data_IF_508566949589
#
_entry.id   IF_508566949589
#
_cell.length_a   1.000
_cell.length_b   1.000
_cell.length_c   1.000
_cell.angle_alpha   90.00
_cell.angle_beta   90.00
_cell.angle_gamma   90.00
#
_symmetry.space_group_name_H-M   'P 1'
#
loop_
_entity.id
_entity.type
_entity.pdbx_description
1 polymer ?
#
# COMPACT_ATOMS: atom_id res chain seq x y z
N UNK A 1 12.73 17.79 -10.90
CA UNK A 1 13.76 17.10 -12.14
C UNK A 1 13.14 15.88 -12.18
N UNK A 2 13.33 15.30 -13.41
CA UNK A 2 12.34 14.08 -13.76
C UNK A 2 13.32 12.67 -13.20
N UNK A 3 12.21 12.05 -12.68
CA UNK A 3 12.85 10.65 -12.34
C UNK A 3 12.42 9.53 -13.65
N UNK A 4 13.79 8.69 -13.86
CA UNK A 4 13.30 7.43 -14.46
C UNK A 4 13.07 6.44 -13.53
N UNK A 5 12.30 6.11 -13.31
CA UNK A 5 11.51 4.64 -11.85
C UNK A 5 11.50 3.24 -12.57
N UNK A 6 11.93 2.54 -11.68
CA UNK A 6 11.85 1.11 -11.63
C UNK A 6 10.72 0.32 -11.49
N UNK A 7 10.50 -0.81 -12.46
CA UNK A 7 9.23 -1.39 -13.00
C UNK A 7 9.56 -2.71 -11.97
N UNK A 8 8.92 -3.07 -11.17
CA UNK A 8 8.84 -4.63 -10.84
C UNK A 8 7.43 -5.56 -11.36
N UNK A 9 7.85 -6.45 -11.89
CA UNK A 9 7.17 -7.45 -12.98
C UNK A 9 6.94 -8.78 -12.25
N UNK A 10 6.11 -8.61 -11.05
CA UNK A 10 5.78 -9.32 -10.37
C UNK A 10 4.68 -10.16 -10.70
N UNK A 11 4.51 -12.27 -10.68
CA UNK A 11 3.20 -12.54 -11.13
C UNK A 11 2.05 -12.23 -10.41
N UNK A 12 2.09 -11.23 -9.50
CA UNK A 12 0.77 -10.99 -9.44
C UNK A 12 0.47 -10.05 -9.79
N UNK A 13 0.94 -9.04 -10.60
CA UNK A 13 0.50 -8.03 -11.16
C UNK A 13 -0.70 -8.48 -12.97
N UNK A 14 -1.03 -6.92 -13.16
CA UNK A 14 -1.75 -6.89 -14.45
C UNK A 14 -0.63 -7.32 -15.58
N UNK A 15 -1.16 -7.53 -16.66
CA UNK A 15 -0.32 -7.93 -17.76
C UNK A 15 -0.77 -6.75 -18.65
N UNK A 16 0.45 -6.55 -19.16
CA UNK A 16 0.44 -5.51 -20.42
C UNK A 16 0.13 -4.52 -20.18
N UNK A 17 -1.26 -3.63 -21.35
CA UNK A 17 -1.85 -2.53 -21.11
C UNK A 17 -2.59 -2.27 -20.23
N UNK A 18 -3.55 -3.50 -19.50
CA UNK A 18 -4.31 -3.45 -18.40
C UNK A 18 -3.62 -3.24 -17.29
N UNK A 19 -2.48 -3.07 -17.25
CA UNK A 19 -1.85 -2.60 -15.97
C UNK A 19 -1.49 -1.02 -15.75
N UNK A 20 -2.05 -0.09 -14.72
CA UNK A 20 -1.98 1.48 -14.61
C UNK A 20 -0.17 1.56 -15.00
N UNK A 21 0.79 0.62 -13.72
CA UNK A 21 1.79 0.81 -14.02
C UNK A 21 2.34 0.71 -15.50
N UNK A 22 1.90 -0.23 -16.56
CA UNK A 22 2.60 0.05 -17.54
C UNK A 22 2.14 0.89 -18.58
N UNK A 23 0.81 1.74 -18.81
CA UNK A 23 0.35 2.95 -19.02
C UNK A 23 0.72 4.14 -18.43
N UNK A 24 1.47 3.60 -17.32
CA UNK A 24 1.81 5.44 -17.21
C UNK A 24 3.14 5.05 -17.14
N UNK A 25 4.09 3.98 -17.54
CA UNK A 25 5.54 4.22 -18.08
C UNK A 25 5.22 4.30 -19.87
N UNK A 26 4.47 3.77 -20.35
CA UNK A 26 4.56 4.25 -21.90
C UNK A 26 4.24 5.62 -22.11
N UNK A 27 3.26 6.28 -20.98
CA UNK A 27 2.68 7.47 -21.02
C UNK A 27 4.33 8.64 -21.23
N UNK A 28 4.98 8.21 -19.97
CA UNK A 28 6.23 8.76 -19.82
C UNK A 28 7.36 8.64 -20.57
N UNK A 29 7.34 7.38 -20.91
CA UNK A 29 8.66 7.37 -22.34
C UNK A 29 8.00 6.35 -23.38
N UNK A 30 8.30 7.16 -24.73
CA UNK A 30 7.54 6.54 -25.76
C UNK A 30 8.45 5.79 -26.72
N UNK A 31 9.58 5.58 -25.90
CA UNK A 31 10.15 4.33 -26.24
C UNK A 31 10.18 3.19 -25.47
N UNK A 32 9.38 3.15 -24.46
CA UNK A 32 9.33 2.08 -23.46
C UNK A 32 8.38 1.02 -24.70
N UNK A 33 8.34 0.19 -24.67
CA UNK A 33 7.41 -1.17 -25.38
C UNK A 33 6.76 -2.13 -24.05
N UNK A 34 5.08 -1.66 -24.41
CA UNK A 34 4.57 -2.97 -23.63
C UNK A 34 5.11 -4.20 -23.92
N UNK A 35 4.85 -5.24 -23.15
CA UNK A 35 4.81 -6.65 -23.66
C UNK A 35 4.04 -6.92 -22.83
N UNK A 36 2.72 -7.49 -24.07
CA UNK A 36 1.64 -7.83 -23.65
C UNK A 36 1.33 -9.62 -22.43
N UNK A 37 2.37 -9.83 -23.04
CA UNK A 37 2.69 -11.26 -21.90
C UNK A 37 3.14 -11.07 -20.18
N UNK A 38 3.69 -9.62 -20.46
CA UNK A 38 4.32 -9.74 -19.14
C UNK A 38 3.55 -8.80 -17.69
N UNK A 39 3.64 -9.50 -17.22
CA UNK A 39 3.20 -8.73 -15.84
C UNK A 39 4.13 -7.24 -15.19
N UNK A 40 3.49 -6.03 -14.65
CA UNK A 40 3.63 -4.81 -13.98
C UNK A 40 3.20 -4.64 -13.51
N UNK A 41 3.09 -5.01 -12.11
CA UNK A 41 3.14 -5.07 -10.75
C UNK A 41 3.16 -3.75 -10.25
N UNK A 42 4.49 -3.14 -9.95
CA UNK A 42 5.06 -1.85 -9.02
C UNK A 42 5.60 -0.98 -9.51
N UNK A 43 5.36 0.11 -10.17
CA UNK A 43 6.75 1.48 -9.94
C UNK A 43 7.06 2.03 -8.91
N UNK A 44 8.19 2.31 -8.59
CA UNK A 44 8.95 2.42 -7.91
C UNK A 44 9.84 3.81 -8.01
N UNK A 45 9.08 4.28 -6.79
CA UNK A 45 9.29 5.73 -6.60
C UNK A 45 10.45 6.46 -5.62
N UNK A 46 11.46 6.94 -5.41
CA UNK A 46 12.59 6.56 -4.39
C UNK A 46 13.93 6.21 -3.94
N UNK A 47 14.61 6.07 -3.30
CA UNK A 47 16.55 5.48 -3.26
C UNK A 47 16.43 3.86 -2.40
N UNK A 48 15.16 2.92 -2.83
CA UNK A 48 14.85 1.69 -1.82
C UNK A 48 16.41 0.94 -3.49
N UNK A 49 17.37 0.08 -2.72
CA UNK A 49 18.20 -0.47 -3.81
C UNK A 49 17.68 -1.38 -4.46
N UNK A 50 16.63 -2.21 -4.19
CA UNK A 50 15.68 -3.13 -5.08
C UNK A 50 15.30 -2.29 -6.54
N UNK A 51 14.82 -1.19 -6.55
CA UNK A 51 14.18 -0.09 -7.23
C UNK A 51 14.15 1.29 -7.34
N UNK A 52 15.98 1.61 -7.10
CA UNK A 52 16.04 2.64 -7.50
C UNK A 52 15.67 3.66 -8.23
N UNK A 53 15.72 4.53 -7.98
CA UNK A 53 15.06 5.78 -9.00
C UNK A 53 16.35 6.35 -9.71
N UNK A 54 16.51 6.96 -10.84
CA UNK A 54 17.24 8.18 -11.45
C UNK A 54 17.13 9.23 -11.91
N UNK A 55 18.17 10.08 -11.77
CA UNK A 55 17.70 11.66 -12.27
C UNK A 55 17.95 11.70 -14.47
N UNK A 56 16.67 11.19 -14.69
CA UNK A 56 16.74 11.25 -16.35
C UNK A 56 16.92 12.18 -17.05
N UNK A 57 17.82 13.02 -16.54
CA UNK A 57 18.68 13.94 -17.66
C UNK A 57 20.15 13.55 -17.15
N UNK A 58 20.36 12.79 -16.61
CA UNK A 58 21.85 12.65 -16.12
C UNK A 58 22.25 11.50 -15.32
N UNK A 59 21.43 10.31 -15.85
CA UNK A 59 21.57 8.78 -15.46
C UNK A 59 22.09 8.56 -14.27
N UNK A 60 21.92 9.74 -13.28
CA UNK A 60 22.67 9.71 -11.95
C UNK A 60 21.54 9.37 -10.96
N UNK A 61 22.07 8.28 -10.00
CA UNK A 61 21.16 7.19 -9.04
C UNK A 61 20.45 8.63 -8.10
N UNK A 62 18.75 8.66 -7.99
CA UNK A 62 18.64 9.67 -7.25
C UNK A 62 19.44 9.73 -5.39
N UNK A 63 19.36 8.83 -4.66
CA UNK A 63 20.37 8.42 -3.42
C UNK A 63 21.56 8.70 -3.49
N UNK A 64 22.51 8.56 -4.85
CA UNK A 64 23.82 9.41 -5.15
C UNK A 64 23.24 11.01 -5.39
N UNK A 65 22.59 11.46 -5.87
CA UNK A 65 22.19 12.99 -5.71
C UNK A 65 21.82 13.37 -4.58
N UNK A 66 20.97 13.13 -3.54
CA UNK A 66 20.62 13.55 -2.14
C UNK A 66 22.03 13.21 -1.13
N UNK A 67 23.18 12.15 -1.59
CA UNK A 67 24.07 11.91 -0.76
C UNK A 67 25.28 13.19 -1.13
N UNK A 68 25.28 13.68 -2.11
CA UNK A 68 26.24 14.65 -2.63
C UNK A 68 25.90 16.61 -2.62
N UNK A 69 24.34 16.33 -1.97
CA UNK A 69 23.51 17.07 -2.16
C UNK A 69 22.38 17.59 -1.19
N UNK A 70 23.01 17.06 0.45
CA UNK A 70 22.28 16.32 1.39
C UNK A 70 20.43 17.43 1.96
N UNK A 71 21.66 18.97 2.04
CA UNK A 71 20.75 20.53 1.92
C UNK A 71 18.92 20.34 1.30
N UNK A 72 18.89 19.59 -0.15
CA UNK A 72 17.60 18.85 -0.77
C UNK A 72 16.40 18.46 0.25
N UNK A 73 16.94 17.47 1.25
CA UNK A 73 16.06 16.97 1.87
C UNK A 73 15.06 17.79 3.01
N UNK A 74 15.67 19.36 2.94
CA UNK A 74 15.37 19.71 3.97
C UNK A 74 15.64 19.47 5.70
N UNK A 75 15.94 20.43 6.43
CA UNK A 75 16.53 20.21 7.99
C UNK A 75 15.74 19.37 8.82
N UNK A 76 14.64 19.68 8.68
CA UNK A 76 13.61 18.68 9.99
C UNK A 76 13.16 17.14 9.32
N UNK A 77 13.59 17.12 7.98
CA UNK A 77 14.15 15.85 7.93
C UNK A 77 15.35 14.65 7.65
N UNK A 78 16.38 16.11 7.93
CA UNK A 78 17.58 15.05 8.17
C UNK A 78 18.11 15.19 9.65
N UNK A 79 17.16 15.84 10.80
CA UNK A 79 17.21 16.18 12.03
C UNK A 79 16.66 14.69 12.34
N UNK A 80 15.28 14.59 12.00
CA UNK A 80 14.40 13.50 11.97
C UNK A 80 14.62 11.63 11.93
N UNK A 81 15.26 11.67 10.01
CA UNK A 81 15.85 10.21 9.64
C UNK A 81 17.56 10.21 8.84
N UNK A 82 18.09 11.72 9.06
CA UNK A 82 19.10 11.60 8.68
C UNK A 82 19.20 11.83 7.42
N UNK A 83 20.55 11.75 6.52
CA UNK A 83 20.52 11.97 5.24
C UNK A 83 19.65 11.38 4.10
N UNK A 84 18.79 10.24 4.19
CA UNK A 84 17.93 10.20 3.19
C UNK A 84 16.96 10.33 3.23
N UNK A 85 15.80 9.67 2.35
CA UNK A 85 14.78 10.07 2.13
C UNK A 85 13.95 8.91 3.17
N UNK A 86 12.92 8.94 3.84
CA UNK A 86 12.39 8.59 4.94
C UNK A 86 11.38 7.35 3.98
N UNK A 87 10.94 7.86 2.54
CA UNK A 87 9.72 6.49 1.98
C UNK A 87 10.03 6.26 0.68
N UNK A 88 9.32 5.28 0.59
CA UNK A 88 9.33 4.63 -0.90
C UNK A 88 7.79 4.84 -1.28
N UNK A 89 7.52 5.52 -2.11
CA UNK A 89 6.91 5.78 -3.38
C UNK A 89 6.32 4.71 -4.14
N UNK A 90 5.25 4.43 -4.10
CA UNK A 90 4.75 3.19 -5.03
C UNK A 90 3.59 4.03 -5.73
N UNK A 91 3.29 3.08 -7.24
CA UNK A 91 1.84 2.67 -7.94
C UNK A 91 2.27 1.33 -8.21
N UNK A 92 0.70 0.38 -7.68
CA UNK A 92 0.26 -0.84 -7.59
C UNK A 92 -0.68 -1.28 -8.64
N UNK A 93 -0.10 -2.36 -9.42
CA UNK A 93 -0.86 -2.70 -10.17
C UNK A 93 -1.82 -4.10 -9.94
N UNK A 94 -2.33 -4.31 -9.12
CA UNK A 94 -2.60 -5.95 -8.57
C UNK A 94 -3.62 -6.81 -9.32
N UNK A 95 -3.76 -7.75 -9.81
CA UNK A 95 -4.12 -8.82 -10.81
C UNK A 95 -5.01 -9.71 -9.75
N UNK A 96 -3.76 -10.03 -9.07
CA UNK A 96 -3.92 -11.59 -7.79
C UNK A 96 -4.01 -10.99 -6.44
N UNK A 97 -4.84 -11.46 -5.60
CA UNK A 97 -4.74 -11.00 -3.72
C UNK A 97 -3.28 -11.34 -3.86
N UNK A 98 -3.19 -10.53 -2.78
CA UNK A 98 -1.33 -10.19 -2.28
C UNK A 98 -1.90 -11.65 -0.96
N UNK A 99 -0.54 -11.75 -0.61
CA UNK A 99 -0.60 -12.10 1.04
C UNK A 99 -1.06 -10.96 1.85
N UNK A 100 -1.87 -11.55 2.83
CA UNK A 100 -2.13 -10.99 4.24
C UNK A 100 -0.81 -11.13 4.99
N UNK A 101 -0.39 -9.85 5.31
CA UNK A 101 0.64 -9.27 5.81
C UNK A 101 0.34 -8.59 7.45
N UNK A 102 1.61 -8.65 8.46
CA UNK A 102 1.55 -7.92 9.07
C UNK A 102 3.16 -7.23 9.80
N UNK A 103 2.92 -5.94 9.99
CA UNK A 103 4.28 -5.47 10.14
C UNK A 103 4.83 -4.94 11.32
N UNK A 104 5.82 -5.33 12.23
CA UNK A 104 6.07 -4.70 13.52
C UNK A 104 6.66 -3.72 13.39
N UNK A 105 5.89 -2.86 15.03
CA UNK A 105 6.43 -1.68 15.66
C UNK A 105 8.06 -1.68 15.39
N UNK A 106 8.67 -0.37 15.45
CA UNK A 106 9.78 -0.38 15.56
C UNK A 106 10.63 -0.73 16.95
N UNK A 107 10.11 -0.52 17.77
CA UNK A 107 10.59 -1.80 18.66
C UNK A 107 10.70 -3.37 18.53
N UNK A 108 9.69 -3.59 17.78
CA UNK A 108 9.97 -4.89 17.82
C UNK A 108 10.69 -5.72 16.22
N UNK A 109 10.44 -4.64 15.55
CA UNK A 109 11.36 -4.45 14.35
C UNK A 109 12.86 -5.12 14.85
N UNK A 110 13.21 -3.71 15.56
CA UNK A 110 14.64 -4.02 16.05
C UNK A 110 14.58 -5.49 16.60
N UNK A 111 13.96 -5.68 17.96
CA UNK A 111 14.19 -6.79 18.43
C UNK A 111 14.40 -8.54 17.63
N UNK A 112 13.35 -8.38 16.32
CA UNK A 112 13.29 -9.34 15.51
C UNK A 112 14.28 -9.21 14.63
N UNK A 113 14.90 -8.06 14.19
CA UNK A 113 16.27 -8.07 13.24
C UNK A 113 17.14 -8.70 14.15
N UNK A 114 17.66 -7.65 15.37
CA UNK A 114 18.59 -8.76 16.57
C UNK A 114 18.36 -10.07 16.48
N UNK A 115 17.41 -10.34 16.84
CA UNK A 115 17.17 -12.35 16.99
C UNK A 115 17.55 -13.02 15.61
N UNK A 116 16.75 -11.98 14.23
CA UNK A 116 16.60 -13.44 13.07
C UNK A 116 16.96 -12.52 11.84
N UNK A 117 18.28 -12.16 11.89
CA UNK A 117 18.51 -11.11 10.91
C UNK A 117 18.72 -11.68 9.58
N UNK A 118 18.88 -13.08 9.43
CA UNK A 118 18.12 -13.41 8.04
C UNK A 118 17.07 -13.67 7.34
N UNK A 119 15.86 -13.88 8.80
CA UNK A 119 14.34 -13.27 8.56
C UNK A 119 13.75 -11.94 8.41
N UNK A 120 14.10 -11.17 9.25
CA UNK A 120 13.97 -9.53 9.22
C UNK A 120 15.30 -9.19 8.63
N UNK A 121 14.76 -8.16 7.94
CA UNK A 121 16.00 -7.14 6.83
C UNK A 121 16.73 -6.29 7.40
N UNK A 122 15.86 -5.51 8.30
CA UNK A 122 16.54 -4.27 9.12
C UNK A 122 15.26 -4.05 10.32
N UNK A 123 15.67 -3.03 10.72
CA UNK A 123 15.10 -2.84 12.09
C UNK A 123 13.88 -1.18 11.87
N UNK A 124 13.44 -1.68 10.65
CA UNK A 124 12.53 -0.40 10.81
C UNK A 124 10.94 -0.76 10.85
N UNK A 125 10.02 -0.01 11.48
CA UNK A 125 8.36 -0.42 10.89
C UNK A 125 8.74 -0.37 9.72
N UNK A 126 6.84 -0.42 9.28
CA UNK A 126 6.87 -0.21 7.68
C UNK A 126 5.19 -0.29 7.96
N UNK A 127 5.12 1.55 8.40
CA UNK A 127 3.96 1.78 8.02
C UNK A 127 3.55 2.43 6.19
N UNK A 128 2.24 1.69 5.64
CA UNK A 128 1.60 1.47 4.76
C UNK A 128 0.64 2.55 4.61
N UNK A 129 0.38 3.48 3.57
CA UNK A 129 -1.23 4.23 3.01
C UNK A 129 -1.51 3.47 1.40
N UNK A 130 -2.72 3.00 1.15
CA UNK A 130 -3.03 3.17 0.33
C UNK A 130 -4.28 4.11 -0.24
N UNK A 131 -4.16 4.53 -1.65
CA UNK A 131 -5.01 5.51 -2.27
C UNK A 131 -5.16 5.04 -3.52
N UNK A 132 -6.90 4.20 -3.13
CA UNK A 132 -7.10 4.17 -4.50
C UNK A 132 -7.43 4.63 -5.61
N UNK A 133 -6.50 4.29 -6.53
CA UNK A 133 -6.59 5.23 -8.14
C UNK A 133 -7.65 4.30 -9.01
N UNK A 134 -8.39 3.41 -8.88
CA UNK A 134 -9.30 2.67 -9.30
C UNK A 134 -10.18 1.86 -8.31
N UNK A 135 -11.10 1.52 -8.53
CA UNK A 135 -11.93 0.60 -7.42
C UNK A 135 -11.10 -0.49 -7.08
N UNK A 136 -10.73 -0.72 -5.40
CA UNK A 136 -9.57 -1.38 -4.99
C UNK A 136 -10.63 -2.03 -3.90
N UNK A 137 -10.15 -3.12 -3.02
CA UNK A 137 -10.71 -4.06 -2.29
C UNK A 137 -9.22 -4.66 -1.57
N UNK A 138 -9.58 -4.65 -0.28
CA UNK A 138 -8.61 -5.04 0.86
C UNK A 138 -9.11 -5.58 1.73
N UNK A 139 -8.19 -6.40 2.71
CA UNK A 139 -8.90 -7.35 4.30
C UNK A 139 -7.68 -6.19 5.15
N UNK A 140 -8.35 -5.79 6.21
CA UNK A 140 -7.72 -4.65 7.05
C UNK A 140 -8.28 -4.85 8.36
N UNK A 141 -7.32 -5.11 9.28
CA UNK A 141 -8.16 -5.45 10.56
C UNK A 141 -8.81 -6.61 11.10
N UNK A 142 -9.57 -7.01 12.34
CA UNK A 142 -10.36 -7.57 12.10
C UNK A 142 -11.98 -6.76 12.21
N UNK A 143 -12.68 -7.63 11.72
CA UNK A 143 -14.16 -7.24 11.94
C UNK A 143 -14.55 -6.75 13.40
N UNK A 144 -15.60 -5.99 13.59
CA UNK A 144 -16.46 -6.01 14.66
C UNK A 144 -16.89 -6.79 15.30
N UNK A 145 -16.96 -7.35 16.59
CA UNK A 145 -16.61 -8.47 17.59
C UNK A 145 -18.22 -9.41 17.05
N UNK A 146 -19.19 -8.11 17.21
CA UNK A 146 -20.99 -9.21 16.92
C UNK A 146 -20.94 -9.67 15.71
N UNK A 147 -19.92 -9.06 14.08
CA UNK A 147 -20.33 -9.44 13.17
C UNK A 147 -19.01 -10.93 13.20
N UNK A 148 -18.12 -10.61 13.91
CA UNK A 148 -17.26 -12.45 14.04
C UNK A 148 -18.15 -13.42 14.73
N UNK A 149 -18.77 -12.72 15.39
CA UNK A 149 -19.45 -14.16 16.77
C UNK A 149 -21.13 -14.47 15.82
N UNK A 150 -21.61 -13.75 14.93
CA UNK A 150 -22.45 -13.97 13.97
C UNK A 150 -22.12 -14.88 12.59
N UNK A 151 -20.92 -14.52 12.28
CA UNK A 151 -20.15 -15.90 11.25
C UNK A 151 -19.65 -17.12 12.28
N UNK A 152 -19.32 -17.15 13.11
CA UNK A 152 -19.04 -18.18 14.04
C UNK A 152 -20.12 -19.22 14.73
N UNK A 153 -21.66 -18.03 14.28
CA UNK A 153 -22.84 -19.13 14.74
C UNK A 153 -23.52 -19.61 13.66
N UNK A 154 -23.39 -18.79 12.26
CA UNK A 154 -23.68 -19.46 11.30
C UNK A 154 -23.20 -20.08 10.39
N UNK A 155 -21.44 -20.38 10.43
CA UNK A 155 -20.34 -21.07 9.73
C UNK A 155 -19.93 -21.63 10.36
N UNK A 156 -20.81 -23.33 10.41
CA UNK A 156 -20.57 -24.30 10.65
C UNK A 156 -18.50 -24.91 10.45
N UNK A 157 -18.94 -24.61 9.46
CA UNK A 157 -16.79 -24.76 8.68
C UNK A 157 -16.03 -23.82 9.32
N UNK A 158 -16.38 -22.89 9.49
CA UNK A 158 -14.85 -21.58 10.54
C UNK A 158 -15.04 -22.28 11.82
N UNK A 159 -16.16 -22.64 12.13
CA UNK A 159 -16.72 -23.10 13.84
C UNK A 159 -15.71 -24.30 13.71
N UNK A 160 -15.57 -25.19 12.94
CA UNK A 160 -14.70 -26.41 13.05
C UNK A 160 -13.40 -26.54 12.90
N UNK A 161 -12.95 -25.73 11.93
CA UNK A 161 -11.46 -25.32 11.95
C UNK A 161 -10.83 -24.44 13.29
N UNK A 162 -11.77 -23.29 13.94
CA UNK A 162 -11.87 -23.47 15.61
C UNK A 162 -11.21 -23.62 16.48
N UNK A 163 -12.23 -24.58 16.59
CA UNK A 163 -12.31 -25.35 17.65
C UNK A 163 -14.09 -24.92 18.39
N UNK A 164 -14.85 -25.95 18.60
CA UNK A 164 -16.06 -25.65 19.69
C UNK A 164 -15.40 -24.61 20.98
N UNK A 165 -14.44 -25.48 21.78
CA UNK A 165 -14.06 -24.82 23.33
C UNK A 165 -13.30 -23.02 23.05
N UNK A 166 -13.18 -22.93 21.85
CA UNK A 166 -12.24 -21.12 21.56
C UNK A 166 -13.34 -20.42 21.00
N UNK A 167 -14.49 -21.08 20.19
CA UNK A 167 -15.42 -20.79 19.47
C UNK A 167 -16.56 -19.84 20.92
N UNK A 168 -16.80 -21.10 21.65
CA UNK A 168 -17.02 -20.80 23.06
C UNK A 168 -16.73 -19.95 24.40
N UNK A 169 -15.59 -20.30 24.16
CA UNK A 169 -14.85 -18.86 25.07
C UNK A 169 -14.69 -17.56 24.52
N UNK A 170 -14.70 -17.25 22.96
CA UNK A 170 -14.98 -15.96 21.92
C UNK A 170 -16.45 -15.65 22.43
N UNK A 171 -17.14 -16.39 22.37
CA UNK A 171 -18.68 -15.93 22.56
C UNK A 171 -19.15 -15.90 23.97
N UNK A 172 -18.63 -16.06 24.98
CA UNK A 172 -18.39 -15.75 26.09
C UNK A 172 -17.65 -14.72 27.18
N UNK A 173 -16.85 -14.02 26.10
CA UNK A 173 -15.71 -13.37 26.78
C UNK A 173 -16.43 -11.95 27.47
N UNK A 174 -16.02 -10.87 28.13
CA UNK A 174 -16.25 -10.11 28.59
C UNK A 174 -15.54 -9.12 27.77
N UNK A 175 -15.74 -7.66 27.28
CA UNK A 175 -15.04 -6.77 26.49
C UNK A 175 -13.39 -6.78 27.22
N UNK A 176 -13.26 -7.11 28.39
CA UNK A 176 -11.72 -7.13 28.56
C UNK A 176 -10.35 -8.84 28.05
N UNK A 177 -11.72 -9.36 27.77
CA UNK A 177 -11.02 -10.88 27.49
C UNK A 177 -11.23 -10.68 26.07
N UNK A 178 -11.84 -10.35 25.21
CA UNK A 178 -12.13 -10.46 23.56
C UNK A 178 -10.87 -10.74 22.81
N UNK A 179 -9.74 -10.05 23.53
CA UNK A 179 -8.23 -10.01 22.45
C UNK A 179 -7.75 -10.92 23.05
N UNK A 180 -7.57 -11.73 23.91
CA UNK A 180 -7.02 -12.84 24.66
C UNK A 180 -8.02 -14.23 23.76
N UNK A 181 -9.45 -13.92 24.01
CA UNK A 181 -10.47 -15.24 23.08
C UNK A 181 -10.00 -15.34 21.26
N UNK A 182 -10.08 -13.85 20.79
CA UNK A 182 -9.79 -13.67 19.42
C UNK A 182 -8.20 -14.41 18.55
N UNK A 183 -7.44 -13.83 19.99
CA UNK A 183 -6.06 -14.51 19.51
C UNK A 183 -6.13 -15.86 19.19
N UNK A 184 -6.45 -16.45 20.25
CA UNK A 184 -6.43 -18.41 21.11
C UNK A 184 -7.33 -18.91 19.21
N UNK A 185 -8.93 -17.80 18.62
CA UNK A 185 -9.38 -18.51 17.53
C UNK A 185 -8.33 -18.58 16.66
N UNK A 186 -7.80 -17.10 16.26
CA UNK A 186 -7.00 -17.63 15.09
C UNK A 186 -5.86 -17.82 15.07
N UNK A 187 -4.85 -18.35 16.28
CA UNK A 187 -4.27 -19.18 16.54
C UNK A 187 -4.37 -20.57 15.78
N UNK A 188 -5.67 -21.13 16.90
CA UNK A 188 -6.17 -22.40 16.07
C UNK A 188 -6.38 -22.36 14.69
N UNK A 189 -6.93 -21.55 13.72
CA UNK A 189 -7.50 -21.55 12.46
C UNK A 189 -6.13 -21.22 11.71
N UNK A 190 -5.11 -20.82 12.12
CA UNK A 190 -3.39 -20.03 11.50
C UNK A 190 -2.71 -21.74 11.27
N UNK A 191 -2.91 -22.57 12.70
CA UNK A 191 -2.48 -23.64 12.92
C UNK A 191 -2.97 -24.93 13.18
N UNK A 192 -4.43 -24.97 11.96
CA UNK A 192 -5.17 -25.95 12.09
C UNK A 192 -4.60 -27.10 10.73
N UNK A 193 -4.70 -27.89 10.66
CA UNK A 193 -4.40 -28.90 9.56
C UNK A 193 -4.89 -28.89 8.08
N UNK A 194 -3.80 -28.01 7.38
CA UNK A 194 -4.42 -28.07 5.93
C UNK A 194 -4.95 -28.63 5.38
N UNK A 195 -5.51 -30.20 5.41
CA UNK A 195 -6.12 -30.81 4.91
C UNK A 195 -7.68 -30.87 5.83
N UNK A 196 -7.73 -30.70 6.40
CA UNK A 196 -9.12 -30.03 7.28
C UNK A 196 -9.75 -28.80 6.82
N UNK A 197 -8.45 -27.72 6.67
CA UNK A 197 -9.14 -26.36 6.38
C UNK A 197 -9.42 -26.32 4.95
N UNK A 198 -9.16 -27.30 4.11
CA UNK A 198 -9.13 -27.66 2.55
C UNK A 198 -10.66 -28.33 2.57
N UNK A 199 -10.94 -29.25 3.47
CA UNK A 199 -12.09 -30.01 3.54
C UNK A 199 -13.50 -29.51 4.15
N UNK A 200 -13.44 -28.51 4.73
CA UNK A 200 -13.74 -27.73 5.24
C UNK A 200 -14.09 -26.01 4.54
N UNK A 201 -13.22 -25.79 3.57
CA UNK A 201 -13.33 -24.80 2.77
C UNK A 201 -14.64 -25.27 1.68
N UNK A 202 -14.36 -26.48 1.23
CA UNK A 202 -14.98 -27.24 0.00
C UNK A 202 -16.38 -27.30 0.50
N UNK A 203 -16.58 -27.86 1.95
CA UNK A 203 -17.87 -27.85 2.24
C UNK A 203 -18.75 -26.98 2.43
N UNK A 204 -17.88 -25.40 2.52
CA UNK A 204 -18.25 -23.86 2.75
C UNK A 204 -19.17 -23.50 1.18
N UNK A 205 -18.22 -24.12 0.28
CA UNK A 205 -18.45 -23.98 -1.28
C UNK A 205 -19.37 -24.61 -1.55
N UNK A 206 -19.52 -25.62 -1.19
CA UNK A 206 -20.76 -26.51 -1.60
C UNK A 206 -22.02 -26.35 -1.11
N UNK A 207 -22.06 -26.02 0.21
CA UNK A 207 -23.07 -25.47 0.85
C UNK A 207 -23.66 -24.09 0.88
N UNK A 208 -22.39 -22.74 -0.11
CA UNK A 208 -23.08 -21.33 -0.68
C UNK A 208 -23.93 -22.17 -2.28
N UNK A 209 -23.31 -22.57 -3.09
CA UNK A 209 -23.55 -23.41 -4.17
C UNK A 209 -24.95 -23.93 -4.18
N UNK A 210 -25.58 -24.37 -2.91
CA UNK A 210 -26.88 -25.23 -3.06
C UNK A 210 -27.83 -23.83 -2.18
N UNK A 211 -27.28 -22.73 -2.57
CA UNK A 211 -28.75 -21.77 -1.89
C UNK A 211 -28.57 -20.71 -3.03
N UNK A 212 -30.14 -20.75 -3.38
CA UNK A 212 -30.54 -19.48 -4.47
C UNK A 212 -30.26 -17.94 -4.44
N UNK A 213 -28.88 -17.57 -4.54
CA UNK A 213 -28.37 -16.36 -4.81
C UNK A 213 -27.99 -15.93 -5.95
N UNK A 214 -28.70 -14.09 -6.38
CA UNK A 214 -27.89 -13.61 -7.29
C UNK A 214 -26.39 -13.12 -6.85
N UNK A 215 -25.78 -14.46 -7.89
CA UNK A 215 -24.25 -13.74 -7.63
C UNK A 215 -23.61 -12.93 -8.67
N UNK A 216 -23.17 -11.75 -8.79
CA UNK A 216 -21.99 -11.69 -9.32
C UNK A 216 -20.35 -11.67 -9.36
N UNK A 217 -19.76 -12.33 -9.18
CA UNK A 217 -18.14 -12.23 -8.95
C UNK A 217 -17.64 -11.65 -10.59
N UNK A 218 -16.20 -11.63 -9.55
CA UNK A 218 -15.52 -11.00 -10.62
C UNK A 218 -14.09 -12.93 -10.97
N UNK A 219 -14.00 -12.94 -11.65
CA UNK A 219 -13.05 -14.04 -12.18
C UNK A 219 -11.82 -14.13 -11.50
N UNK A 220 -11.78 -14.26 -9.76
CA UNK A 220 -11.02 -14.67 -9.09
C UNK A 220 -10.79 -15.81 -8.19
N UNK A 221 -10.18 -16.97 -8.15
CA UNK A 221 -9.93 -18.09 -7.59
C UNK A 221 -8.86 -17.67 -6.12
N UNK A 222 -9.06 -16.71 -5.18
CA UNK A 222 -7.76 -16.85 -4.24
C UNK A 222 -8.42 -16.56 -2.92
N UNK A 223 -7.56 -17.62 -2.29
CA UNK A 223 -7.98 -18.09 -0.86
C UNK A 223 -6.81 -17.53 -0.24
N UNK A 224 -6.57 -16.15 0.30
CA UNK A 224 -6.28 -15.97 1.90
C UNK A 224 -4.71 -16.39 2.63
N UNK A 225 -3.90 -15.49 2.44
CA UNK A 225 -2.93 -15.88 3.03
C UNK A 225 -2.88 -15.47 4.96
N UNK A 226 -2.25 -15.79 6.20
CA UNK A 226 -2.58 -17.52 6.31
C UNK A 226 -2.76 -18.70 5.39
N UNK A 227 -3.09 -18.81 4.24
CA UNK A 227 -2.71 -19.36 3.01
C UNK A 227 -2.17 -19.12 1.73
N UNK A 228 -2.62 -18.19 0.66
CA UNK A 228 -2.18 -18.16 -0.34
C UNK A 228 -1.05 -18.42 -0.70
N UNK A 229 0.09 -17.35 -0.27
CA UNK A 229 1.52 -17.16 -0.49
C UNK A 229 2.33 -18.61 -0.09
N UNK A 230 3.41 -19.09 -0.92
CA UNK A 230 3.86 -20.37 -0.88
C UNK A 230 5.24 -19.86 -0.11
N UNK A 231 5.12 -18.98 0.70
CA UNK A 231 6.28 -18.95 1.66
C UNK A 231 5.89 -19.35 2.96
N UNK A 232 7.29 -19.88 4.04
CA UNK A 232 6.48 -20.61 5.40
C UNK A 232 5.81 -19.04 6.11
N UNK A 233 5.19 -19.61 7.21
CA UNK A 233 4.32 -19.16 8.30
C UNK A 233 5.32 -19.23 9.44
N UNK A 234 5.38 -17.78 10.03
CA UNK A 234 6.16 -17.60 11.78
C UNK A 234 4.71 -17.32 12.46
N UNK A 235 3.79 -18.44 12.45
CA UNK A 235 2.37 -18.30 13.16
C UNK A 235 2.71 -17.71 15.06
N UNK A 236 3.64 -18.00 15.65
CA UNK A 236 3.95 -17.86 16.72
C UNK A 236 4.95 -15.93 16.89
N UNK A 237 5.62 -15.92 16.01
CA UNK A 237 5.61 -14.08 15.83
C UNK A 237 4.67 -14.02 15.60
N UNK A 238 3.86 -13.50 14.60
CA UNK A 238 2.77 -13.28 13.75
C UNK A 238 1.52 -12.99 15.47
N UNK A 239 1.08 -13.89 15.88
CA UNK A 239 0.72 -13.90 17.17
C UNK A 239 0.88 -12.73 18.24
N UNK A 240 2.40 -12.96 18.68
CA UNK A 240 2.97 -11.67 19.26
C UNK A 240 2.75 -10.30 19.15
N UNK A 241 2.66 -9.90 17.68
CA UNK A 241 2.45 -8.44 16.71
C UNK A 241 1.17 -8.40 16.42
N UNK A 242 0.48 -8.46 17.00
CA UNK A 242 -1.44 -8.29 16.35
C UNK A 242 -1.98 -8.02 17.85
N UNK A 243 -2.57 -7.05 17.39
CA UNK A 243 -3.11 -6.07 18.50
C UNK A 243 -4.91 -6.75 18.94
N UNK A 244 -5.06 -7.76 18.08
CA UNK A 244 -6.71 -7.95 18.37
C UNK A 244 -7.91 -7.06 18.76
N UNK A 245 -7.30 -6.29 18.13
CA UNK A 245 -8.55 -4.64 17.84
C UNK A 245 -9.66 -5.26 17.08
N UNK A 246 -10.94 -5.31 17.63
CA UNK A 246 -11.94 -5.11 16.05
C UNK A 246 -12.28 -4.05 15.99
N UNK A 247 -12.51 -3.33 14.77
CA UNK A 247 -13.36 -2.30 14.50
C UNK A 247 -13.96 -2.55 13.07
N UNK A 248 -14.50 -1.80 12.77
CA UNK A 248 -15.29 -1.40 11.60
C UNK A 248 -14.22 -0.76 10.36
N UNK A 249 -14.60 -1.25 9.36
CA UNK A 249 -13.43 -1.14 8.12
C UNK A 249 -13.76 0.19 7.73
N UNK A 250 -15.22 1.13 8.04
CA UNK A 250 -14.69 2.89 7.96
C UNK A 250 -13.75 3.21 8.73
N UNK A 251 -13.37 2.67 9.98
CA UNK A 251 -12.45 3.28 11.52
C UNK A 251 -10.59 3.42 10.59
N UNK A 252 -10.79 2.37 9.67
CA UNK A 252 -9.38 2.43 8.78
C UNK A 252 -9.07 3.10 7.95
N UNK A 253 -10.12 4.10 7.71
CA UNK A 253 -10.64 5.13 6.47
C UNK A 253 -9.39 6.10 7.06
N UNK A 254 -8.67 6.08 6.73
CA UNK A 254 -7.78 8.09 6.70
C UNK A 254 -8.33 8.73 6.00
N UNK A 255 -9.60 9.81 6.73
CA UNK A 255 -9.70 10.72 5.67
C UNK A 255 -8.83 11.95 5.65
N UNK A 256 -8.63 12.62 4.47
CA UNK A 256 -7.71 13.53 4.12
C UNK A 256 -8.31 14.78 4.39
N UNK A 257 -7.47 15.71 5.00
CA UNK A 257 -7.61 16.94 5.30
C UNK A 257 -7.21 18.10 4.03
N UNK A 258 -8.24 19.25 4.21
CA UNK A 258 -8.16 19.93 2.61
C UNK A 258 -6.67 21.10 3.07
N UNK A 259 -6.10 21.04 2.61
CA UNK A 259 -5.16 21.72 2.36
C UNK A 259 -5.32 23.68 1.73
N UNK A 260 -5.50 23.15 0.60
CA UNK A 260 -5.97 24.37 -0.45
C UNK A 260 -7.13 23.74 -1.26
N UNK A 261 -7.92 24.59 -1.99
CA UNK A 261 -9.00 24.30 -3.35
C UNK A 261 -8.95 23.41 -4.17
N UNK A 262 -7.52 22.97 -4.16
CA UNK A 262 -7.61 21.60 -4.92
C UNK A 262 -6.76 20.54 -4.57
N UNK A 263 -6.10 20.88 -3.22
CA UNK A 263 -5.15 19.72 -2.60
C UNK A 263 -5.84 19.49 -1.28
N UNK A 264 -5.80 17.36 -1.32
CA UNK A 264 -6.23 16.98 -0.34
C UNK A 264 -5.26 16.26 0.48
N UNK A 265 -4.60 16.24 2.10
CA UNK A 265 -3.82 16.06 2.05
C UNK A 265 -3.92 14.39 3.18
N UNK A 266 -3.57 13.38 2.78
CA UNK A 266 -3.58 11.79 4.01
C UNK A 266 -2.25 12.27 4.82
N UNK A 267 -2.58 12.14 6.02
CA UNK A 267 -1.50 12.36 7.04
C UNK A 267 -1.74 10.73 8.11
N UNK A 268 -1.00 9.81 7.70
CA UNK A 268 -1.08 8.53 8.43
C UNK A 268 -0.58 8.96 10.18
N UNK A 269 -0.79 8.61 10.96
CA UNK A 269 -0.34 8.69 12.05
C UNK A 269 1.54 8.23 12.42
N UNK A 270 1.98 8.34 11.31
CA UNK A 270 3.86 8.30 11.57
C UNK A 270 4.28 9.30 10.95
N UNK A 271 5.30 10.09 11.06
CA UNK A 271 6.63 10.87 10.67
C UNK A 271 6.54 10.80 9.53
N UNK A 272 6.85 9.40 8.78
CA UNK A 272 8.18 8.75 7.74
C UNK A 272 7.34 9.24 6.11
N UNK A 273 5.74 9.52 5.76
CA UNK A 273 5.28 10.01 5.12
C UNK A 273 4.05 10.55 5.34
N UNK A 274 3.83 11.34 4.55
CA UNK A 274 2.48 12.41 3.99
C UNK A 274 1.91 12.13 2.42
N UNK A 275 1.04 12.00 1.84
CA UNK A 275 0.66 11.90 0.51
C UNK A 275 -0.86 13.44 0.13
N UNK A 276 -0.19 14.31 -0.37
CA UNK A 276 -1.41 15.30 -1.26
C UNK A 276 -1.78 14.59 -2.28
N UNK A 277 -2.76 14.60 -2.34
CA UNK A 277 -3.92 14.53 -4.17
C UNK A 277 -4.19 15.52 -4.35
N UNK A 278 -3.48 15.99 -5.71
CA UNK A 278 -4.28 17.26 -6.38
C UNK A 278 -4.95 17.42 -7.32
N UNK A 279 -6.37 17.77 -7.36
CA UNK A 279 -7.21 17.32 -8.30
C UNK A 279 -7.44 18.94 -8.87
N UNK A 280 -6.68 19.47 -10.49
CA UNK A 280 -7.43 20.43 -11.19
C UNK A 280 -8.45 19.92 -12.00
N UNK A 281 -9.40 20.79 -11.59
CA UNK A 281 -10.34 20.82 -12.56
C UNK A 281 -10.19 20.96 -14.06
N UNK A 282 -10.94 20.92 -15.18
CA UNK A 282 -11.19 21.21 -16.74
C UNK A 282 -11.07 22.97 -16.71
N UNK A 283 -10.20 23.07 -18.00
CA UNK A 283 -10.19 24.70 -17.87
C UNK A 283 -8.76 25.64 -16.82
N UNK A 284 -8.41 25.03 -15.45
CA UNK A 284 -7.87 25.60 -14.80
C UNK A 284 -6.57 25.98 -15.62
N UNK A 285 -5.93 26.56 -15.66
CA UNK A 285 -4.80 27.15 -16.68
C UNK A 285 -3.46 26.66 -15.99
N UNK A 286 -3.22 27.16 -14.45
CA UNK A 286 -2.20 26.98 -13.37
C UNK A 286 -2.73 26.44 -11.99
N UNK A 287 -1.53 26.31 -11.19
CA UNK A 287 -1.77 26.27 -10.04
C UNK A 287 -0.22 26.10 -9.45
N UNK A 288 -0.19 26.63 -8.56
CA UNK A 288 1.28 26.52 -7.24
C UNK A 288 1.08 25.53 -6.56
N UNK A 289 1.57 24.67 -6.11
CA UNK A 289 2.31 23.96 -5.47
C UNK A 289 2.28 24.21 -3.96
N UNK A 290 1.58 23.78 -3.24
CA UNK A 290 2.22 23.89 -1.59
C UNK A 290 3.63 23.82 -1.48
N UNK A 291 4.24 24.79 -1.11
CA UNK A 291 5.60 24.90 -0.81
C UNK A 291 5.99 23.83 0.50
N UNK A 292 7.09 23.03 0.53
CA UNK A 292 7.20 22.20 1.34
C UNK A 292 8.59 22.19 1.95
N UNK A 293 9.14 22.25 3.28
CA UNK A 293 10.02 22.69 3.91
C UNK A 293 11.09 21.02 3.88
N UNK A 294 10.69 20.44 3.02
CA UNK A 294 10.91 18.83 2.93
C UNK A 294 10.82 18.72 1.47
N UNK A 295 12.28 17.01 0.91
CA UNK A 295 11.85 16.81 -0.89
C UNK A 295 10.25 16.25 -0.34
N UNK A 296 10.31 16.35 -1.62
CA UNK A 296 8.91 15.17 -2.27
C UNK A 296 9.18 14.64 -3.57
N UNK A 297 8.19 13.60 -4.02
CA UNK A 297 7.94 12.78 -5.38
C UNK A 297 6.43 13.18 -4.82
N UNK A 298 6.70 14.02 -6.87
CA UNK A 298 5.20 14.32 -7.42
C UNK A 298 5.09 13.31 -8.13
N UNK A 299 4.08 12.85 -8.68
CA UNK A 299 3.70 11.78 -9.90
C UNK A 299 1.85 12.30 -10.31
N UNK A 300 2.79 12.33 -11.92
CA UNK A 300 1.44 13.46 -12.70
C UNK A 300 0.36 11.67 -13.14
N UNK A 301 -0.66 11.57 -12.79
CA UNK A 301 -1.59 10.37 -13.16
C UNK A 301 -2.62 10.24 -14.33
N UNK A 302 -3.09 11.79 -14.39
CA UNK A 302 -3.23 12.91 -15.76
C UNK A 302 -3.26 13.78 -15.81
N UNK A 303 -3.45 14.38 -17.26
CA UNK A 303 -3.20 15.07 -17.25
C UNK A 303 -1.56 16.02 -18.51
N UNK A 304 -1.40 16.85 -18.19
CA UNK A 304 0.05 17.13 -19.05
C UNK A 304 0.11 18.88 -18.58
N UNK A 305 1.54 19.49 -18.31
CA UNK A 305 1.69 20.36 -18.00
C UNK A 305 2.95 21.23 -18.63
N UNK A 306 3.37 22.22 -18.18
CA UNK A 306 4.93 23.06 -18.44
C UNK A 306 5.59 23.26 -16.88
N UNK A 307 6.34 23.20 -16.16
CA UNK A 307 6.75 22.82 -15.18
C UNK A 307 8.45 23.67 -15.40
N UNK A 308 8.90 24.68 -14.83
CA UNK A 308 10.02 25.30 -15.13
C UNK A 308 10.69 25.04 -16.64
N UNK A 309 9.81 25.61 -17.09
CA UNK A 309 10.13 25.13 -19.05
C UNK A 309 10.08 24.03 -19.60
N UNK A 310 9.92 23.05 -18.94
CA UNK A 310 10.19 21.42 -19.09
C UNK A 310 8.75 20.78 -18.80
N UNK A 311 7.93 20.20 -20.46
CA UNK A 311 6.82 19.59 -20.23
C UNK A 311 6.75 17.86 -20.01
N UNK A 312 5.87 18.18 -18.63
CA UNK A 312 5.99 16.48 -18.38
C UNK A 312 3.69 16.06 -18.32
N UNK A 313 4.00 15.03 -18.31
CA UNK A 313 2.54 14.15 -19.05
C UNK A 313 2.53 13.10 -17.61
N UNK A 314 1.23 12.42 -18.08
CA UNK A 314 0.93 11.23 -16.90
C UNK A 314 2.09 10.53 -17.26
N UNK A 315 2.39 9.72 -16.16
CA UNK A 315 3.39 8.44 -15.82
C UNK A 315 5.05 9.80 -15.20
N UNK A 316 5.14 10.83 -15.94
CA UNK A 316 6.19 11.85 -15.21
C UNK A 316 6.28 11.84 -13.68
N UNK A 317 7.25 11.45 -13.04
CA UNK A 317 7.47 11.18 -12.05
C UNK A 317 8.32 12.25 -11.56
N UNK A 318 8.51 13.52 -10.98
CA UNK A 318 9.45 14.42 -10.77
C UNK A 318 9.90 14.34 -9.00
N UNK A 319 11.17 14.57 -8.87
CA UNK A 319 11.86 15.31 -7.17
C UNK A 319 11.55 16.27 -7.38
N UNK A 320 11.44 17.07 -6.18
CA UNK A 320 11.08 18.16 -6.11
C UNK A 320 11.85 18.48 -4.43
N UNK A 321 13.04 19.65 -4.53
CA UNK A 321 13.89 19.47 -3.59
C UNK A 321 13.34 20.19 -2.52
N UNK A 322 13.61 20.29 -0.37
CA UNK A 322 12.66 21.08 -0.05
C UNK A 322 12.78 22.48 -0.05
N UNK A 323 11.91 23.39 -0.23
CA UNK A 323 11.96 24.75 -0.50
C UNK A 323 12.09 25.28 -1.53
N UNK A 324 11.80 24.46 -3.00
CA UNK A 324 11.84 24.66 -4.25
C UNK A 324 10.31 25.38 -4.56
N UNK A 325 9.63 25.91 -4.87
CA UNK A 325 8.60 26.58 -5.63
C UNK A 325 8.32 26.47 -6.97
N UNK A 326 7.20 25.29 -7.14
CA UNK A 326 6.57 25.08 -8.10
C UNK A 326 5.53 25.12 -8.79
N UNK A 327 5.48 25.83 -10.09
CA UNK A 327 4.18 26.13 -10.70
C UNK A 327 3.52 24.79 -11.73
N UNK A 328 2.45 24.26 -12.04
CA UNK A 328 1.95 23.43 -12.23
C UNK A 328 1.08 24.53 -13.67
N UNK A 329 1.94 24.91 -15.09
CA UNK A 329 0.89 25.25 -16.05
C UNK A 329 0.37 24.09 -16.86
N UNK A 330 -1.07 24.13 -16.81
CA UNK A 330 -1.84 23.00 -17.25
C UNK A 330 -1.92 23.32 -18.93
N UNK A 331 -1.81 22.13 -19.73
CA UNK A 331 -1.50 22.29 -21.07
C UNK A 331 -2.41 21.62 -22.01
N UNK A 332 -3.63 20.62 -20.93
CA UNK A 332 -4.67 20.36 -21.33
C UNK A 332 -6.10 20.50 -20.41
N UNK A 333 -6.48 21.66 -20.94
CA UNK A 333 -8.03 21.90 -20.31
C UNK A 333 -9.32 21.30 -20.50
N UNK A 334 -8.70 19.81 -21.29
CA UNK A 334 -9.87 18.85 -21.86
C UNK A 334 -10.30 17.75 -20.48
N UNK A 335 -9.99 17.60 -19.65
CA UNK A 335 -9.74 16.89 -18.86
C UNK A 335 -8.95 16.87 -17.33
N UNK A 336 -9.62 16.41 -16.25
CA UNK A 336 -8.87 16.84 -14.83
C UNK A 336 -7.46 16.44 -14.69
N UNK A 337 -7.06 17.02 -14.48
CA UNK A 337 -5.38 16.89 -14.02
C UNK A 337 -5.49 16.66 -12.41
N UNK A 338 -4.48 15.19 -12.37
CA UNK A 338 -4.29 14.32 -11.19
C UNK A 338 -3.06 14.28 -10.81
N UNK A 339 -2.29 14.47 -9.88
CA UNK A 339 -1.00 14.28 -8.99
C UNK A 339 -1.21 13.93 -7.72
N UNK A 340 -0.30 13.32 -7.24
CA UNK A 340 0.10 12.60 -6.13
C UNK A 340 1.46 13.40 -5.60
N UNK A 341 1.91 14.15 -4.52
CA UNK A 341 2.68 14.69 -4.20
C UNK A 341 2.93 13.40 -2.89
N UNK A 342 4.07 12.58 -2.50
CA UNK A 342 4.51 12.37 -0.93
C UNK A 342 5.52 13.13 -0.84
N UNK A 343 5.75 13.22 1.03
CA UNK A 343 6.85 14.09 1.52
C UNK A 343 6.51 14.22 2.84
N UNK A 344 7.69 13.74 3.71
CA UNK A 344 7.88 13.63 4.71
C UNK A 344 6.81 14.50 6.01
N UNK A 345 6.17 13.18 6.90
CA UNK A 345 5.19 13.99 7.88
C UNK A 345 5.67 14.65 8.96
N UNK A 346 6.74 15.57 8.47
CA UNK A 346 6.75 16.93 9.84
C UNK A 346 5.66 17.31 10.23
#
# INVERSE_FOLDING_TARGET
MELKCAIQTYNWGKHGMDSIVATLMKSANADFVVDEQKTYAELWMGIHENGASYLKDTDVSLQKYIQENTKVLGSDTIQMFGPNLPFLFKVLSINKALSIQVHPNKEKAKELYELYPNIYKDPNHKPELAIALTPFEALCGFRPINEINDYLNNIPELLSVIGETNVRRLLQATDSMIGDALQQCFYSLMTCDSNEVTRQLKSLIDRLHNTDCIECMACSDNVIRAGLTPKPKDVPTLIQIMSFECESASAKKIQPFREDVFTEVFRPPVSDFAVAKITLPPGRPSHNLKLRSSASILLIVSGKAEISSKIFSRGSVLFIPANEAVEIKVLCGCHPMLMFQAFPNL
#
